data_IF_041661332927
#
_entry.id   IF_041661332927
#
_cell.length_a   1.000
_cell.length_b   1.000
_cell.length_c   1.000
_cell.angle_alpha   90.00
_cell.angle_beta   90.00
_cell.angle_gamma   90.00
#
_symmetry.space_group_name_H-M   'P 1'
#
loop_
_entity.id
_entity.type
_entity.pdbx_description
1 polymer ?
#
# COMPACT_ATOMS: atom_id res chain seq x y z
N UNK A 1 -14.36 6.10 10.19
CA UNK A 1 -13.31 5.11 9.92
C UNK A 1 -12.35 5.27 9.35
N UNK A 2 -11.00 5.03 9.48
CA UNK A 2 -9.83 5.17 8.93
C UNK A 2 -9.60 4.35 7.54
N UNK A 3 -8.76 5.35 6.62
CA UNK A 3 -8.58 4.16 5.39
C UNK A 3 -7.93 3.07 5.67
N UNK A 4 -7.16 2.99 6.73
CA UNK A 4 -5.73 1.58 6.70
C UNK A 4 -7.09 0.96 7.59
N UNK A 5 -7.67 0.69 8.25
CA UNK A 5 -8.63 -0.14 8.84
C UNK A 5 -9.63 -0.53 7.89
N UNK A 6 -10.69 0.12 6.53
CA UNK A 6 -10.96 -0.05 5.90
C UNK A 6 -10.07 -1.49 4.80
N UNK A 7 -9.17 -0.99 4.41
CA UNK A 7 -8.05 -1.68 3.80
C UNK A 7 -7.69 -3.22 4.85
N UNK A 8 -7.97 -3.08 5.81
CA UNK A 8 -7.17 -4.26 6.84
C UNK A 8 -5.30 -3.79 7.17
N UNK A 9 -5.05 -2.56 7.14
CA UNK A 9 -3.83 -2.72 7.41
C UNK A 9 -3.32 -2.33 8.90
N UNK A 10 -2.30 -3.21 9.41
CA UNK A 10 -2.29 -3.62 11.02
C UNK A 10 -1.04 -2.71 11.31
N UNK A 11 -0.18 -2.32 10.26
CA UNK A 11 1.07 -1.10 10.86
C UNK A 11 1.49 -0.88 9.67
N UNK A 12 2.23 0.68 9.77
CA UNK A 12 2.33 1.49 8.39
C UNK A 12 4.11 1.69 9.29
N UNK A 13 4.82 1.74 8.67
CA UNK A 13 6.30 1.72 8.89
C UNK A 13 6.86 2.67 8.33
N UNK A 14 7.68 3.65 8.55
CA UNK A 14 8.46 4.67 7.66
C UNK A 14 10.00 4.35 7.69
N UNK A 15 10.69 3.94 6.58
CA UNK A 15 12.03 3.43 6.80
C UNK A 15 12.62 4.33 5.57
N UNK A 16 13.87 4.22 5.58
CA UNK A 16 14.44 5.70 4.92
C UNK A 16 14.24 6.62 3.74
N UNK A 17 13.94 5.07 3.07
CA UNK A 17 13.96 4.96 1.58
C UNK A 17 12.17 4.83 0.99
N UNK A 18 11.85 3.81 1.81
CA UNK A 18 10.60 3.27 1.54
C UNK A 18 9.37 3.53 2.88
N UNK A 19 8.15 2.88 2.58
CA UNK A 19 6.72 2.24 3.37
C UNK A 19 6.62 0.81 3.52
N UNK A 20 6.55 0.60 4.69
CA UNK A 20 5.98 -1.05 4.70
C UNK A 20 4.84 -0.87 5.52
N UNK A 21 3.88 -1.43 4.25
CA UNK A 21 2.77 -1.52 4.59
C UNK A 21 2.03 -3.08 4.96
N UNK A 22 1.55 -3.22 6.45
CA UNK A 22 1.90 -4.57 6.54
C UNK A 22 -0.04 -4.73 7.00
N UNK A 23 -0.13 -5.82 6.20
CA UNK A 23 -1.60 -6.21 6.19
C UNK A 23 -2.10 -7.68 7.03
N UNK A 24 -3.59 -7.13 7.24
CA UNK A 24 -3.88 -8.39 8.73
C UNK A 24 -3.86 -9.87 8.08
N UNK A 25 -3.95 -9.93 6.76
CA UNK A 25 -3.89 -11.23 6.22
C UNK A 25 -3.46 -11.54 4.83
N UNK A 26 -3.55 -12.55 3.84
CA UNK A 26 -4.04 -12.56 2.29
C UNK A 26 -4.87 -12.28 1.95
N UNK A 27 -5.92 -12.20 2.30
CA UNK A 27 -7.53 -12.18 1.98
C UNK A 27 -7.67 -10.28 1.68
N UNK A 28 -6.68 -9.42 2.23
CA UNK A 28 -6.40 -8.28 2.31
C UNK A 28 -5.68 -8.06 0.80
N UNK A 29 -5.15 -8.47 -0.02
CA UNK A 29 -4.21 -8.45 -0.88
C UNK A 29 -4.48 -9.37 -2.23
N UNK A 30 -5.55 -8.95 -2.07
CA UNK A 30 -6.28 -10.02 -3.85
C UNK A 30 -5.63 -9.74 -5.11
N UNK A 31 -5.87 -10.77 -6.02
CA UNK A 31 -5.60 -10.26 -7.25
C UNK A 31 -5.98 -8.66 -8.10
N UNK A 32 -6.94 -8.37 -7.46
CA UNK A 32 -7.60 -7.39 -7.79
C UNK A 32 -6.50 -5.76 -7.40
N UNK A 33 -6.49 -5.97 -6.76
CA UNK A 33 -5.20 -5.43 -5.94
C UNK A 33 -4.07 -5.30 -6.23
N UNK A 34 -3.45 -6.15 -6.47
CA UNK A 34 -1.97 -6.53 -6.94
C UNK A 34 -1.85 -6.01 -8.68
N UNK A 35 -3.33 -6.54 -9.28
CA UNK A 35 -2.75 -6.09 -10.96
C UNK A 35 -3.25 -4.86 -10.57
N UNK A 36 -3.80 -4.10 -9.96
CA UNK A 36 -4.29 -2.42 -9.78
C UNK A 36 -2.67 -1.77 -9.52
N UNK A 37 -2.05 -1.90 -8.95
CA UNK A 37 -1.13 -1.42 -8.28
C UNK A 37 0.20 -1.84 -9.07
N UNK A 38 -0.08 -2.99 -9.63
CA UNK A 38 1.25 -3.22 -10.70
C UNK A 38 0.96 -2.18 -12.21
N UNK A 39 -0.18 -1.79 -12.26
CA UNK A 39 -0.69 -1.13 -13.64
C UNK A 39 -0.04 -0.10 -13.18
N UNK A 40 -0.18 1.01 -12.04
CA UNK A 40 -0.06 2.64 -11.66
C UNK A 40 1.40 2.70 -11.05
N UNK A 41 1.60 1.31 -10.42
CA UNK A 41 3.19 1.61 -9.03
C UNK A 41 3.99 0.84 -9.48
N UNK A 42 4.29 -0.09 -10.37
CA UNK A 42 5.03 -1.46 -10.75
C UNK A 42 5.98 -1.01 -10.76
N UNK A 43 6.88 0.68 -10.54
CA UNK A 43 7.85 0.59 -10.68
C UNK A 43 8.64 1.04 -9.12
N UNK A 44 7.93 1.10 -7.88
CA UNK A 44 7.84 1.55 -6.92
C UNK A 44 7.00 1.12 -6.01
N UNK A 45 7.05 -0.25 -6.39
CA UNK A 45 6.65 -1.31 -5.44
C UNK A 45 6.98 -2.84 -4.90
N UNK A 46 6.75 -3.44 -4.11
CA UNK A 46 7.48 -5.11 -4.01
C UNK A 46 6.34 -5.43 -2.85
N UNK A 47 6.24 -6.46 -3.19
CA UNK A 47 4.82 -7.37 -2.36
C UNK A 47 5.75 -8.48 -2.01
N UNK A 48 5.60 -8.69 -0.52
CA UNK A 48 6.08 -9.46 0.02
C UNK A 48 5.21 -10.47 1.09
N UNK A 49 4.60 -11.79 0.20
CA UNK A 49 3.61 -12.51 0.66
C UNK A 49 3.98 -13.58 1.85
N UNK A 50 2.99 -13.47 2.95
CA UNK A 50 3.40 -14.46 4.19
C UNK A 50 2.02 -14.43 4.99
N UNK A 51 2.02 -14.39 5.83
CA UNK A 51 0.85 -14.78 6.96
C UNK A 51 -0.14 -13.05 6.94
N UNK A 52 1.21 -12.28 6.97
CA UNK A 52 0.71 -11.41 7.20
C UNK A 52 1.68 -10.30 5.74
N UNK A 53 1.06 -10.35 4.73
CA UNK A 53 1.62 -9.87 3.74
C UNK A 53 1.90 -8.33 3.42
N UNK A 54 2.82 -7.62 3.19
CA UNK A 54 3.50 -6.93 3.47
C UNK A 54 3.40 -5.72 1.80
N UNK A 55 3.55 -4.30 1.61
CA UNK A 55 3.18 -3.66 0.54
C UNK A 55 4.38 -3.29 0.75
N UNK A 56 5.69 -3.44 0.56
CA UNK A 56 7.01 -1.93 0.20
C UNK A 56 6.36 -1.09 -0.44
N UNK A 57 6.28 0.45 -0.52
CA UNK A 57 6.20 1.57 -1.02
C UNK A 57 7.36 2.30 -0.95
N UNK A 58 7.98 2.39 -2.36
CA UNK A 58 9.57 2.83 -2.51
C UNK A 58 9.17 4.15 -2.80
N UNK A 59 9.93 5.42 -2.15
CA UNK A 59 9.62 6.63 -2.11
C UNK A 59 11.16 7.52 -2.26
N UNK A 60 11.96 6.73 -3.50
CA UNK A 60 12.97 7.18 -3.71
C UNK A 60 13.84 8.14 -4.04
N UNK A 61 12.37 9.12 -5.01
CA UNK A 61 12.43 10.26 -5.95
C UNK A 61 11.35 11.31 -5.05
N UNK A 62 10.80 10.78 -3.92
CA UNK A 62 9.61 11.80 -3.13
C UNK A 62 10.50 12.11 -1.97
N UNK A 63 10.06 14.08 -2.25
CA UNK A 63 10.59 14.43 -1.22
C UNK A 63 9.81 14.02 0.49
N UNK A 64 10.65 14.19 1.11
CA UNK A 64 9.61 13.96 2.68
C UNK A 64 9.13 14.71 3.12
N UNK A 65 8.68 16.28 2.40
CA UNK A 65 7.79 16.72 2.62
C UNK A 65 6.17 16.41 1.96
N UNK A 66 6.09 15.51 0.85
CA UNK A 66 5.48 15.35 0.04
C UNK A 66 4.74 13.62 0.42
N UNK A 67 5.82 13.37 1.50
CA UNK A 67 5.54 11.46 1.86
C UNK A 67 4.13 11.60 2.49
N UNK A 68 3.52 12.49 3.40
CA UNK A 68 2.40 12.26 3.75
C UNK A 68 1.12 11.96 3.10
N UNK A 69 1.20 13.42 1.99
CA UNK A 69 0.26 13.40 0.78
C UNK A 69 0.61 12.20 -0.39
N UNK A 70 1.61 11.64 -0.84
CA UNK A 70 1.77 10.60 -1.24
C UNK A 70 1.29 9.40 -0.46
N UNK A 71 1.27 8.76 0.23
CA UNK A 71 0.82 7.75 1.38
C UNK A 71 -0.67 7.63 0.94
N UNK A 72 -1.38 9.08 1.62
CA UNK A 72 -2.86 9.13 0.99
C UNK A 72 -3.54 9.08 -0.22
N UNK A 73 -2.84 9.57 -1.22
CA UNK A 73 -3.03 9.37 -2.80
C UNK A 73 -2.78 7.64 -3.07
N UNK A 74 -1.59 7.18 -2.31
CA UNK A 74 -1.45 5.49 -2.80
C UNK A 74 -3.08 4.59 -1.68
N UNK A 75 -3.35 5.18 -0.46
CA UNK A 75 -4.04 4.61 0.79
C UNK A 75 -5.39 5.15 -0.23
N UNK A 76 -5.94 5.80 -0.80
CA UNK A 76 -6.71 6.23 -1.43
C UNK A 76 -7.11 5.12 -2.62
N UNK A 77 -6.33 5.23 -3.42
CA UNK A 77 -5.70 4.11 -5.02
C UNK A 77 -6.54 2.79 -4.45
N UNK A 78 -5.58 2.03 -3.28
CA UNK A 78 -6.26 1.05 -2.93
C UNK A 78 -7.50 0.74 -2.71
N UNK A 79 -7.84 1.77 -1.54
CA UNK A 79 -9.42 1.79 -1.55
C UNK A 79 -10.26 2.04 -2.35
N UNK A 80 -10.53 2.38 -3.47
CA UNK A 80 -11.01 2.71 -5.02
C UNK A 80 -11.13 1.36 -5.45
N UNK A 81 -9.63 0.18 -5.67
CA UNK A 81 -9.81 -0.75 -6.19
C UNK A 81 -10.35 -2.08 -5.49
N UNK A 82 -10.99 -2.13 -4.22
CA UNK A 82 -11.45 -2.74 -3.30
C UNK A 82 -12.81 -2.41 -3.05
N UNK A 83 -13.65 -1.44 -2.91
CA UNK A 83 -14.64 -0.95 -2.99
C UNK A 83 -15.57 -1.05 -4.48
N UNK A 84 -14.73 -1.42 -5.40
CA UNK A 84 -16.03 -1.37 -6.89
C UNK A 84 -16.29 -3.07 -6.73
N UNK A 85 -16.88 -3.18 -6.03
CA UNK A 85 -17.39 -5.09 -5.83
C UNK A 85 -18.48 -4.72 -5.28
#
# INVERSE_FOLDING_TARGET
>A
RSIGRQLGILEIKDKMTQLEIKFESNDRVNKKLINGLLKNYSKSILFKMGDNPVILYNLKDVKREDMLENLQKFLKYMKSLVETN
#
